data_IF_729074588650
#
_entry.id   IF_729074588650
#
_cell.length_a   1.000
_cell.length_b   1.000
_cell.length_c   1.000
_cell.angle_alpha   90.00
_cell.angle_beta   90.00
_cell.angle_gamma   90.00
#
_symmetry.space_group_name_H-M   'P 1'
#
loop_
_entity.id
_entity.type
_entity.pdbx_description
1 polymer ?
#
# COMPACT_ATOMS: atom_id res chain seq x y z
N UNK A 1 4.31 1.53 18.40
CA UNK A 1 5.62 -0.21 17.87
C UNK A 1 6.09 0.16 17.96
N UNK A 2 6.73 -0.74 19.38
CA UNK A 2 7.94 -0.89 20.14
C UNK A 2 8.83 -1.31 18.91
N UNK A 3 10.21 -1.07 19.25
CA UNK A 3 11.32 -1.55 17.86
C UNK A 3 10.74 -1.00 16.52
N UNK A 4 10.03 -0.34 16.20
CA UNK A 4 9.67 0.27 15.05
C UNK A 4 10.87 0.88 14.33
N UNK A 5 10.91 0.28 12.83
CA UNK A 5 12.04 0.41 12.01
C UNK A 5 11.47 0.57 10.86
N UNK A 6 11.84 1.69 9.71
CA UNK A 6 11.47 1.84 8.90
C UNK A 6 12.51 0.87 7.96
N UNK A 7 12.08 0.68 6.61
CA UNK A 7 12.54 0.15 5.92
C UNK A 7 13.05 0.93 4.56
N UNK A 8 11.74 0.73 3.99
CA UNK A 8 11.43 1.46 2.93
C UNK A 8 9.94 2.16 2.57
N UNK A 9 9.80 3.71 2.13
CA UNK A 9 8.91 4.20 1.56
C UNK A 9 9.32 4.44 0.36
N UNK A 10 8.19 4.29 -0.12
CA UNK A 10 8.18 5.00 -2.29
C UNK A 10 6.70 5.22 -2.37
N UNK A 11 6.70 6.58 -2.38
CA UNK A 11 5.67 7.02 -2.94
C UNK A 11 5.05 6.84 -4.80
N UNK A 12 4.55 6.67 -4.71
CA UNK A 12 3.73 6.52 -6.21
C UNK A 12 2.49 6.18 -7.07
N UNK A 13 2.15 5.96 -8.14
CA UNK A 13 1.11 6.40 -9.02
C UNK A 13 0.56 4.35 -9.00
N UNK A 14 -1.03 4.55 -8.14
CA UNK A 14 -1.40 3.20 -8.87
C UNK A 14 -2.36 3.49 -9.22
N UNK A 15 -2.82 3.17 -10.59
CA UNK A 15 -4.12 2.99 -11.27
C UNK A 15 -4.91 4.49 -11.16
N UNK A 16 -3.90 6.10 -11.46
CA UNK A 16 -4.64 7.31 -11.60
C UNK A 16 -4.55 7.48 -9.84
N UNK A 17 -4.62 6.66 -8.93
CA UNK A 17 -4.69 7.24 -7.20
C UNK A 17 -3.42 7.35 -6.93
N UNK A 18 -2.78 8.09 -5.71
CA UNK A 18 -1.80 7.97 -4.96
C UNK A 18 -1.62 7.03 -4.24
N UNK A 19 -0.30 7.04 -4.02
CA UNK A 19 0.12 5.19 -3.18
C UNK A 19 0.88 5.57 -2.66
N UNK A 20 1.11 4.91 -1.35
CA UNK A 20 2.84 4.71 -0.82
C UNK A 20 2.90 3.16 -0.55
N UNK A 21 4.30 2.54 -0.99
CA UNK A 21 4.81 1.66 0.12
C UNK A 21 5.43 1.95 1.12
N UNK A 22 5.35 1.35 1.96
CA UNK A 22 5.92 0.99 3.16
C UNK A 22 6.11 0.26 3.53
N UNK A 23 7.79 -0.68 3.57
CA UNK A 23 8.25 -2.01 4.27
C UNK A 23 9.46 -1.52 6.04
N UNK A 24 8.58 -1.95 7.04
CA UNK A 24 9.20 -1.56 8.10
C UNK A 24 8.66 -2.87 9.22
N UNK A 25 9.88 -2.98 10.05
CA UNK A 25 9.38 -3.50 11.11
C UNK A 25 9.30 -3.26 12.72
N UNK A 26 8.52 -4.20 13.57
CA UNK A 26 8.49 -3.83 14.83
C UNK A 26 8.09 -4.88 15.54
N UNK A 27 8.15 -4.94 17.00
CA UNK A 27 8.82 -6.35 17.91
C UNK A 27 7.00 -6.31 18.50
N UNK A 28 6.40 -7.44 18.29
CA UNK A 28 4.87 -7.76 19.09
C UNK A 28 5.22 -9.10 19.53
N UNK A 29 4.78 -9.37 21.00
CA UNK A 29 5.25 -10.70 21.71
C UNK A 29 6.48 -11.09 21.64
N UNK A 30 7.65 -10.03 22.14
CA UNK A 30 8.84 -10.75 21.86
C UNK A 30 9.41 -11.11 20.27
N UNK A 31 8.53 -11.13 19.53
CA UNK A 31 9.20 -11.59 18.15
C UNK A 31 9.28 -10.50 16.91
N UNK A 32 10.17 -10.01 16.11
CA UNK A 32 9.94 -9.05 15.13
C UNK A 32 9.15 -9.43 14.40
N UNK A 33 8.08 -8.38 13.72
CA UNK A 33 7.48 -8.83 12.42
C UNK A 33 8.06 -7.55 11.64
N UNK A 34 7.93 -8.51 9.97
CA UNK A 34 8.22 -7.45 8.97
C UNK A 34 6.85 -6.98 8.34
N UNK A 35 6.50 -5.96 8.23
CA UNK A 35 5.09 -5.63 7.44
C UNK A 35 5.59 -4.78 6.00
N UNK A 36 4.87 -5.08 5.12
CA UNK A 36 4.86 -4.84 3.83
C UNK A 36 3.61 -3.83 3.72
N UNK A 37 3.04 -2.49 3.84
CA UNK A 37 2.36 -1.95 3.37
C UNK A 37 1.80 -1.22 2.05
N UNK A 38 0.77 -1.44 1.38
CA UNK A 38 0.39 -0.42 0.48
C UNK A 38 -1.10 0.22 0.65
N UNK A 39 -1.07 1.62 1.22
CA UNK A 39 -1.98 2.65 0.85
C UNK A 39 -2.36 3.28 -0.44
N UNK A 40 -3.50 3.23 -0.55
CA UNK A 40 -4.02 3.84 -1.87
C UNK A 40 -4.85 4.74 -1.64
N UNK A 41 -4.88 5.89 -2.47
CA UNK A 41 -5.69 6.93 -1.44
C UNK A 41 -6.93 6.81 -2.82
N UNK A 42 -8.07 6.65 -1.40
CA UNK A 42 -9.73 6.43 -2.79
C UNK A 42 -10.54 6.92 -1.90
N UNK A 43 -11.02 7.95 -1.95
CA UNK A 43 -12.41 8.30 -1.46
C UNK A 43 -13.67 7.26 -1.68
N UNK A 44 -14.77 7.24 -0.11
CA UNK A 44 -14.37 7.74 0.85
C UNK A 44 -13.60 7.53 1.71
N UNK A 45 -12.61 6.08 1.60
CA UNK A 45 -11.83 5.62 2.38
C UNK A 45 -10.57 4.89 1.95
N UNK A 46 -9.73 5.18 2.54
CA UNK A 46 -8.04 4.74 1.79
C UNK A 46 -8.15 3.37 2.20
N UNK A 47 -7.77 3.13 0.75
CA UNK A 47 -7.34 1.26 0.95
C UNK A 47 -5.79 0.85 1.16
N UNK A 48 -5.91 0.02 2.39
CA UNK A 48 -4.66 -0.35 2.83
C UNK A 48 -4.28 -1.96 2.73
N UNK A 49 -3.52 -2.46 1.91
CA UNK A 49 -3.21 -4.08 1.84
C UNK A 49 -1.80 -3.89 2.92
N UNK A 50 -2.02 -4.76 3.48
CA UNK A 50 -0.89 -5.24 4.67
C UNK A 50 -0.40 -6.96 4.41
N UNK A 51 0.88 -7.18 4.23
CA UNK A 51 1.57 -8.26 4.13
C UNK A 51 1.87 -8.19 5.57
N UNK A 52 2.07 -9.13 6.56
CA UNK A 52 2.41 -9.70 7.97
C UNK A 52 3.13 -11.08 8.01
N UNK A 53 4.22 -10.63 8.33
CA UNK A 53 5.48 -11.93 8.19
C UNK A 53 6.40 -11.84 9.11
N UNK A 54 7.28 -12.60 9.53
CA UNK A 54 8.74 -12.31 10.10
C UNK A 54 9.51 -12.47 8.89
N UNK A 55 10.91 -11.57 9.11
CA UNK A 55 11.41 -10.99 8.42
C UNK A 55 12.84 -12.25 7.76
N UNK A 56 12.66 -13.28 8.15
CA UNK A 56 13.11 -14.77 7.66
C UNK A 56 11.97 -15.32 6.69
N UNK A 57 10.17 -15.43 6.78
CA UNK A 57 10.26 -16.03 6.09
C UNK A 57 9.47 -14.96 4.84
N UNK A 58 10.05 -13.48 4.70
CA UNK A 58 9.76 -12.81 3.78
C UNK A 58 10.06 -12.96 2.19
N UNK A 59 10.99 -13.53 2.24
CA UNK A 59 11.66 -13.98 0.86
C UNK A 59 10.63 -15.36 0.29
N UNK A 60 10.39 -15.98 1.22
CA UNK A 60 9.33 -17.26 0.74
C UNK A 60 7.69 -16.53 0.54
N UNK A 61 7.27 -15.23 0.98
CA UNK A 61 6.36 -14.90 0.78
C UNK A 61 6.33 -13.63 -0.49
N UNK A 62 7.45 -13.10 -1.24
CA UNK A 62 7.52 -11.95 -1.87
C UNK A 62 6.63 -12.16 -3.23
N UNK A 63 6.93 -13.71 -3.64
CA UNK A 63 6.33 -13.81 -5.18
C UNK A 63 4.33 -13.75 -4.64
N UNK A 64 4.58 -14.38 -4.20
CA UNK A 64 2.40 -14.70 -3.71
C UNK A 64 2.23 -12.94 -3.60
N UNK A 65 2.80 -11.94 -2.50
CA UNK A 65 2.05 -11.06 -2.64
C UNK A 65 2.35 -10.19 -3.39
N UNK A 66 3.30 -10.25 -4.61
CA UNK A 66 3.62 -9.39 -5.97
C UNK A 66 2.49 -10.06 -6.99
N UNK A 67 2.53 -11.41 -6.93
CA UNK A 67 0.90 -11.47 -7.65
C UNK A 67 0.03 -10.88 -7.25
N UNK A 68 -0.14 -10.88 -5.93
CA UNK A 68 -1.78 -10.19 -5.30
C UNK A 68 -1.96 -8.98 -5.80
N UNK A 69 -0.82 -8.37 -5.69
CA UNK A 69 -0.81 -6.64 -5.74
C UNK A 69 -0.65 -6.21 -7.14
N UNK A 70 0.21 -7.25 -7.68
CA UNK A 70 0.47 -7.09 -9.55
C UNK A 70 -1.45 -7.14 -10.51
N UNK A 71 -2.06 -7.89 -9.60
CA UNK A 71 -3.52 -8.61 -9.51
C UNK A 71 -4.58 -7.25 -9.66
N UNK A 72 -4.20 -6.75 -8.82
CA UNK A 72 -5.28 -5.47 -7.68
C UNK A 72 -5.52 -5.11 -9.44
N UNK A 73 -7.34 -4.74 -9.16
CA UNK A 73 -8.13 -4.05 -10.26
C UNK A 73 -8.80 -2.99 -9.68
N UNK A 74 -8.92 -1.72 -9.54
CA UNK A 74 -9.35 -0.92 -8.78
C UNK A 74 -10.83 -0.20 -9.99
N UNK A 75 -11.71 -0.81 -9.35
CA UNK A 75 -13.27 -0.88 -9.71
C UNK A 75 -13.34 0.72 -9.45
N UNK A 76 -13.87 1.84 -10.64
CA UNK A 76 -14.09 3.18 -10.46
C UNK A 76 -15.26 2.99 -9.67
N UNK A 77 -15.20 4.03 -9.16
CA UNK A 77 -17.34 4.22 -8.09
C UNK A 77 -17.19 6.07 -8.72
N UNK A 78 -18.26 5.75 -10.06
CA UNK A 78 -18.88 6.68 -10.44
C UNK A 78 -19.12 7.74 -9.75
N UNK A 79 -19.33 7.84 -8.73
CA UNK A 79 -19.97 8.76 -7.48
C UNK A 79 -18.66 9.92 -6.72
N UNK A 80 -17.79 8.99 -7.20
CA UNK A 80 -16.46 10.08 -6.36
C UNK A 80 -14.93 9.73 -7.48
N UNK A 81 -14.89 9.64 -8.61
CA UNK A 81 -13.90 9.13 -9.26
C UNK A 81 -14.53 10.93 -10.60
N UNK A 82 -15.17 11.33 -10.36
CA UNK A 82 -16.07 12.47 -11.48
C UNK A 82 -15.29 13.85 -10.64
N UNK A 83 -14.56 13.56 -9.37
CA UNK A 83 -13.91 14.95 -9.32
C UNK A 83 -12.73 15.08 -8.90
N UNK A 84 -12.14 14.01 -9.59
CA UNK A 84 -10.52 13.89 -9.87
C UNK A 84 -10.16 14.56 -11.17
N UNK A 85 -10.79 14.05 -11.94
CA UNK A 85 -10.74 14.60 -13.03
C UNK A 85 -10.88 16.16 -13.64
N UNK A 86 -11.70 16.83 -13.01
CA UNK A 86 -12.25 18.17 -13.06
C UNK A 86 -11.07 18.82 -12.50
N UNK A 87 -9.92 18.27 -11.79
CA UNK A 87 -8.79 19.49 -11.41
C UNK A 87 -7.66 19.41 -12.11
N UNK A 88 -7.63 17.89 -13.02
CA UNK A 88 -6.77 17.86 -14.01
C UNK A 88 -7.07 18.90 -14.98
N UNK A 89 -8.37 19.29 -15.46
CA UNK A 89 -8.67 20.08 -16.54
C UNK A 89 -7.98 21.42 -16.61
N UNK A 90 -8.23 22.11 -15.22
CA UNK A 90 -7.81 23.73 -14.60
C UNK A 90 -6.78 23.88 -14.80
N UNK A 91 -5.96 23.10 -14.62
CA UNK A 91 -4.26 23.19 -14.83
C UNK A 91 -3.34 22.98 -15.93
N UNK A 92 -4.10 22.70 -17.36
CA UNK A 92 -3.67 22.69 -18.53
C UNK A 92 -4.31 24.49 -19.49
#
# INVERSE_FOLDING_TARGET
MPGYRLLLRRDYVCQGHLACWLDYQWRSNGRTLLLRQVLIERKPAVLIFTLTTTPEDAPHHESGWRQVMGSLKLVPDPAHDSEAQSLSADLS
#
